data_IF_105855821348
#
_entry.id   IF_105855821348
#
_cell.length_a   1.000
_cell.length_b   1.000
_cell.length_c   1.000
_cell.angle_alpha   90.00
_cell.angle_beta   90.00
_cell.angle_gamma   90.00
#
_symmetry.space_group_name_H-M   'P 1'
#
loop_
_entity.id
_entity.type
_entity.pdbx_description
1 polymer ?
#
# COMPACT_ATOMS: atom_id res chain seq x y z
N UNK A 1 -42.49 77.86 18.41
CA UNK A 1 -43.56 77.07 19.02
C UNK A 1 -43.34 75.59 18.35
N UNK A 2 -42.75 74.15 18.38
CA UNK A 2 -42.55 73.43 17.71
C UNK A 2 -43.62 72.34 17.60
N UNK A 3 -43.63 71.82 15.94
CA UNK A 3 -43.75 70.78 15.76
C UNK A 3 -42.83 70.25 14.61
N UNK A 4 -42.92 68.44 14.30
CA UNK A 4 -41.94 67.81 13.66
C UNK A 4 -42.86 67.32 12.97
N UNK A 5 -41.81 67.30 11.40
CA UNK A 5 -42.49 67.03 9.77
C UNK A 5 -41.41 65.60 10.19
N UNK A 6 -42.53 64.32 9.78
CA UNK A 6 -42.16 62.76 9.69
C UNK A 6 -41.65 62.54 8.55
N UNK A 7 -40.48 62.23 8.16
CA UNK A 7 -39.81 61.58 6.91
C UNK A 7 -40.19 60.20 7.43
N UNK A 8 -40.98 59.85 6.21
CA UNK A 8 -40.97 58.15 6.03
C UNK A 8 -39.62 57.76 5.64
N UNK A 9 -39.04 56.57 6.25
CA UNK A 9 -38.13 56.09 5.81
C UNK A 9 -38.12 54.34 5.09
N UNK A 10 -38.14 54.36 3.73
CA UNK A 10 -38.00 53.41 2.97
C UNK A 10 -36.98 52.22 3.26
N UNK A 11 -37.01 51.03 4.06
CA UNK A 11 -36.22 50.23 4.14
C UNK A 11 -35.99 49.21 2.89
N UNK A 12 -34.87 49.22 2.15
CA UNK A 12 -34.36 48.64 0.99
C UNK A 12 -33.64 47.03 1.54
N UNK A 13 -34.16 46.33 2.03
CA UNK A 13 -33.50 45.19 2.88
C UNK A 13 -32.89 44.64 1.30
N UNK A 14 -31.34 44.56 1.45
CA UNK A 14 -30.50 43.49 0.59
C UNK A 14 -30.29 42.09 1.01
N UNK A 15 -31.15 41.36 0.67
CA UNK A 15 -31.17 40.10 0.28
C UNK A 15 -29.74 39.71 -0.29
N UNK A 16 -28.80 39.34 0.83
CA UNK A 16 -27.71 38.69 0.45
C UNK A 16 -28.22 36.80 0.14
N UNK A 17 -28.23 36.74 -1.05
CA UNK A 17 -28.55 35.25 -1.58
C UNK A 17 -27.35 34.79 -1.68
N UNK A 18 -27.47 33.84 0.00
CA UNK A 18 -26.07 32.77 -0.07
C UNK A 18 -25.67 31.71 -1.07
N UNK A 19 -24.76 32.20 -1.88
CA UNK A 19 -24.26 30.89 -2.77
C UNK A 19 -24.32 30.05 -2.09
N UNK A 20 -24.67 28.56 -3.06
CA UNK A 20 -24.77 27.23 -2.24
C UNK A 20 -23.57 26.58 -2.23
N UNK A 21 -23.11 26.19 -0.97
CA UNK A 21 -21.57 25.23 -0.87
C UNK A 21 -21.16 24.57 -1.98
N UNK A 22 -21.91 24.30 -2.43
CA UNK A 22 -21.41 23.11 -3.32
C UNK A 22 -21.16 23.52 -4.74
N UNK A 23 -21.39 24.83 -4.59
CA UNK A 23 -20.63 26.13 -6.40
C UNK A 23 -19.41 26.33 -6.05
N UNK A 24 -19.29 26.90 -4.88
CA UNK A 24 -18.01 27.62 -4.58
C UNK A 24 -16.79 26.48 -3.89
N UNK A 25 -17.27 24.97 -3.59
CA UNK A 25 -16.17 23.42 -3.56
C UNK A 25 -15.93 23.23 -5.02
N UNK A 26 -16.85 23.06 -6.25
CA UNK A 26 -16.41 22.53 -7.50
C UNK A 26 -15.87 23.68 -8.27
N UNK A 27 -15.60 25.44 -7.95
CA UNK A 27 -14.63 26.35 -8.16
C UNK A 27 -13.07 25.95 -7.80
N UNK A 28 -13.48 26.02 -6.61
CA UNK A 28 -12.19 25.94 -5.57
C UNK A 28 -11.54 24.32 -6.24
N UNK A 29 -11.99 23.27 -6.62
CA UNK A 29 -11.47 21.93 -7.07
C UNK A 29 -11.14 22.76 -8.44
N UNK A 30 -12.01 23.32 -9.68
CA UNK A 30 -11.08 23.42 -10.90
C UNK A 30 -10.15 24.24 -10.48
N UNK A 31 -9.18 24.89 -9.71
CA UNK A 31 -8.38 25.79 -9.30
C UNK A 31 -6.92 24.35 -8.68
N UNK A 32 -8.04 23.75 -7.80
CA UNK A 32 -6.61 22.74 -7.42
C UNK A 32 -5.94 22.03 -8.23
N UNK A 33 -6.77 21.64 -9.47
CA UNK A 33 -6.79 20.42 -10.31
C UNK A 33 -6.89 21.03 -11.74
N UNK A 34 -5.80 21.08 -12.40
CA UNK A 34 -5.50 21.49 -13.83
C UNK A 34 -4.57 20.87 -14.11
N UNK A 35 -5.62 20.51 -15.73
CA UNK A 35 -4.95 19.54 -17.21
C UNK A 35 -4.36 20.44 -18.00
N UNK A 36 -3.52 20.23 -18.34
CA UNK A 36 -2.44 20.99 -19.36
C UNK A 36 -1.88 19.85 -20.25
N UNK A 37 -1.60 20.13 -21.99
CA UNK A 37 -1.10 19.72 -22.72
C UNK A 37 0.01 20.56 -23.48
N UNK A 38 1.41 20.53 -23.10
CA UNK A 38 1.70 20.76 -23.62
C UNK A 38 3.03 20.55 -24.31
N UNK A 39 3.91 21.51 -25.72
CA UNK A 39 5.48 20.68 -26.09
C UNK A 39 6.54 20.72 -25.45
N UNK A 40 7.23 20.04 -25.31
CA UNK A 40 8.26 20.04 -24.75
C UNK A 40 9.83 18.95 -24.85
N UNK A 41 10.41 19.35 -25.42
CA UNK A 41 11.77 18.58 -26.01
C UNK A 41 11.30 17.87 -27.40
N UNK A 42 10.43 18.71 -27.94
CA UNK A 42 10.28 18.09 -28.83
C UNK A 42 9.01 16.90 -28.74
N UNK A 43 8.17 16.71 -28.24
CA UNK A 43 6.90 15.61 -27.83
C UNK A 43 5.77 16.34 -27.04
N UNK A 44 4.65 16.01 -27.56
CA UNK A 44 3.64 16.41 -26.77
C UNK A 44 3.90 15.42 -24.97
N UNK A 45 3.55 16.46 -24.27
CA UNK A 45 3.29 16.12 -22.82
C UNK A 45 2.08 16.38 -21.80
N UNK A 46 1.82 15.46 -21.42
CA UNK A 46 -0.03 15.56 -21.22
C UNK A 46 0.49 15.54 -19.14
N UNK A 47 0.00 16.75 -18.75
CA UNK A 47 0.54 17.16 -17.55
C UNK A 47 -1.17 17.64 -16.25
N UNK A 48 -1.76 16.70 -15.50
CA UNK A 48 -2.26 17.16 -14.50
C UNK A 48 -1.77 17.40 -13.29
N UNK A 49 -1.59 19.00 -12.77
CA UNK A 49 -1.22 20.02 -12.11
C UNK A 49 -2.08 19.41 -10.37
N UNK A 50 -1.73 19.47 -9.56
CA UNK A 50 -2.57 18.92 -8.28
C UNK A 50 -2.05 20.28 -7.05
N UNK A 51 -2.74 20.82 -6.37
CA UNK A 51 -1.93 21.34 -5.15
C UNK A 51 -2.89 20.53 -4.03
N UNK A 52 -1.70 19.79 -3.36
CA UNK A 52 -1.89 18.86 -2.61
C UNK A 52 -2.48 20.22 -0.99
N UNK A 53 -2.20 21.11 -0.93
CA UNK A 53 -2.33 21.89 -0.05
C UNK A 53 -4.41 22.63 0.22
N UNK A 54 -5.02 22.07 -1.02
CA UNK A 54 -5.96 22.40 -1.19
C UNK A 54 -6.95 20.81 0.23
N UNK A 55 -7.80 21.73 0.59
CA UNK A 55 -8.36 21.24 1.81
C UNK A 55 -9.31 19.89 1.31
N UNK A 56 -9.79 20.08 -0.07
CA UNK A 56 -10.97 19.54 -0.64
C UNK A 56 -10.25 18.71 -1.50
N UNK A 57 -9.21 18.02 -1.80
CA UNK A 57 -8.32 17.62 -2.57
C UNK A 57 -8.29 16.21 -1.71
N UNK A 58 -7.50 15.02 -2.29
CA UNK A 58 -7.70 13.78 -1.80
C UNK A 58 -6.92 12.66 -2.88
N UNK A 59 -5.11 12.10 -2.33
CA UNK A 59 -4.71 11.29 -3.15
C UNK A 59 -4.87 10.17 -2.80
N UNK A 60 -5.24 9.07 -3.38
CA UNK A 60 -5.99 7.34 -3.09
C UNK A 60 -5.27 7.05 -4.04
N UNK A 61 -5.04 5.52 -3.81
CA UNK A 61 -4.77 4.26 -5.02
C UNK A 61 -6.00 4.07 -5.14
N UNK A 62 -5.80 3.51 -6.40
CA UNK A 62 -7.04 2.33 -7.12
C UNK A 62 -6.37 0.98 -7.29
N UNK A 63 -7.17 0.16 -6.88
CA UNK A 63 -6.28 -1.05 -6.77
C UNK A 63 -7.53 -2.27 -7.15
N UNK A 64 -6.96 -3.06 -8.62
CA UNK A 64 -7.12 -4.63 -8.92
C UNK A 64 -7.52 -5.23 -7.60
N UNK A 65 -8.74 -5.88 -7.64
CA UNK A 65 -7.93 -7.25 -6.53
C UNK A 65 -6.72 -7.69 -6.74
N UNK A 66 -6.08 -8.60 -5.56
CA UNK A 66 -5.27 -9.40 -5.57
C UNK A 66 -5.16 -10.34 -6.67
N UNK A 67 -3.66 -10.12 -7.38
CA UNK A 67 -3.11 -10.97 -8.68
C UNK A 67 -4.84 -10.87 -9.92
N UNK A 68 -5.51 -9.99 -9.67
CA UNK A 68 -6.34 -9.56 -10.98
C UNK A 68 -5.90 -8.31 -11.63
N UNK A 69 -6.11 -8.35 -12.74
CA UNK A 69 -5.99 -6.74 -13.88
C UNK A 69 -7.62 -6.49 -14.00
N UNK A 70 -7.84 -5.23 -14.15
CA UNK A 70 -8.83 -4.33 -14.82
C UNK A 70 -8.49 -3.25 -15.92
N UNK A 71 -9.44 -3.16 -16.74
CA UNK A 71 -9.14 -2.00 -17.10
C UNK A 71 -9.09 -0.71 -16.68
N UNK A 72 -8.11 0.31 -17.63
CA UNK A 72 -8.50 1.49 -16.60
C UNK A 72 -9.81 2.13 -16.60
N UNK A 73 -10.76 1.89 -17.49
CA UNK A 73 -12.29 2.30 -17.22
C UNK A 73 -12.66 1.52 -15.99
N UNK A 74 -12.59 0.14 -15.53
CA UNK A 74 -13.27 -0.56 -14.69
C UNK A 74 -12.59 0.02 -13.34
N UNK A 75 -11.15 0.23 -13.27
CA UNK A 75 -10.32 1.16 -11.97
C UNK A 75 -10.89 2.76 -11.48
N UNK A 76 -11.33 3.41 -12.58
CA UNK A 76 -11.87 4.82 -12.19
C UNK A 76 -13.64 4.50 -12.61
N UNK A 77 -14.26 3.74 -12.76
CA UNK A 77 -16.01 3.95 -13.18
C UNK A 77 -16.29 3.62 -11.47
N UNK A 78 -15.89 3.21 -10.59
CA UNK A 78 -16.82 3.07 -9.16
C UNK A 78 -16.42 4.42 -8.42
N UNK A 79 -15.04 4.77 -8.31
CA UNK A 79 -14.76 6.01 -7.43
C UNK A 79 -14.41 7.50 -8.22
N UNK A 80 -14.58 7.58 -9.73
CA UNK A 80 -14.77 9.05 -10.06
C UNK A 80 -13.70 10.06 -9.78
N UNK A 81 -12.44 9.57 -10.19
CA UNK A 81 -11.16 10.79 -9.91
C UNK A 81 -11.63 11.20 -10.65
N UNK A 82 -11.47 12.70 -10.52
CA UNK A 82 -11.09 13.95 -10.96
C UNK A 82 -9.82 13.77 -12.01
N UNK A 83 -8.99 13.33 -11.81
CA UNK A 83 -7.78 12.78 -12.40
C UNK A 83 -7.26 11.72 -11.76
N UNK A 84 -6.72 10.43 -13.01
CA UNK A 84 -6.35 8.97 -12.46
C UNK A 84 -4.81 8.99 -13.57
N UNK A 85 -3.48 8.68 -13.12
CA UNK A 85 -2.34 8.55 -13.63
C UNK A 85 -2.15 6.41 -13.46
N UNK A 86 -1.91 6.13 -14.36
CA UNK A 86 -1.41 5.04 -14.01
C UNK A 86 -0.10 4.86 -12.34
N UNK A 87 -0.32 4.11 -11.77
CA UNK A 87 0.58 4.19 -10.74
C UNK A 87 2.10 2.71 -10.88
N UNK A 88 2.26 2.72 -9.56
CA UNK A 88 3.25 1.34 -9.86
C UNK A 88 3.21 0.08 -10.51
N UNK A 89 4.75 -0.24 -10.94
CA UNK A 89 5.28 -1.60 -11.36
C UNK A 89 4.30 -2.77 -11.08
N UNK A 90 3.60 -3.80 -11.70
CA UNK A 90 3.43 -5.15 -11.46
C UNK A 90 3.99 -6.13 -12.71
N UNK A 91 3.90 -7.19 -11.73
CA UNK A 91 4.45 -8.96 -12.34
C UNK A 91 3.49 -9.05 -13.40
N UNK A 92 3.48 -9.04 -14.85
CA UNK A 92 2.64 -8.92 -16.00
C UNK A 92 2.37 -10.38 -15.89
N UNK A 93 2.98 -11.89 -15.24
CA UNK A 93 2.54 -12.93 -15.39
C UNK A 93 1.12 -12.84 -14.33
N UNK A 94 1.25 -12.27 -12.88
CA UNK A 94 1.14 -13.05 -11.93
C UNK A 94 -0.39 -12.04 -11.22
N UNK A 95 0.06 -10.54 -12.18
CA UNK A 95 -0.51 -9.36 -11.41
C UNK A 95 -0.22 -9.14 -9.97
N UNK A 96 0.64 -9.50 -9.36
CA UNK A 96 1.47 -9.00 -8.25
C UNK A 96 1.91 -7.36 -8.17
N UNK A 97 1.26 -6.60 -7.88
CA UNK A 97 2.40 -5.04 -7.60
C UNK A 97 3.17 -5.38 -6.54
N UNK A 98 4.22 -5.05 -7.92
CA UNK A 98 5.85 -5.13 -7.16
C UNK A 98 6.67 -3.84 -6.50
N UNK A 99 5.67 -2.61 -6.07
CA UNK A 99 6.38 -0.87 -5.67
C UNK A 99 5.15 -1.14 -4.51
N UNK A 100 5.38 -0.37 -3.30
CA UNK A 100 4.81 -0.19 -2.13
C UNK A 100 4.10 1.08 -2.60
N UNK A 101 2.56 0.84 -2.25
CA UNK A 101 1.30 1.77 -2.05
C UNK A 101 1.02 1.51 -0.52
N UNK A 102 0.95 3.02 -0.30
CA UNK A 102 0.18 3.50 0.87
C UNK A 102 -0.74 4.18 1.06
N UNK A 103 -1.98 3.81 1.50
CA UNK A 103 -3.34 4.55 1.64
C UNK A 103 -3.24 4.89 3.64
N UNK A 104 -3.51 5.91 4.33
CA UNK A 104 -3.58 6.45 5.14
C UNK A 104 -3.08 5.73 6.21
N UNK A 105 -1.89 5.30 6.17
CA UNK A 105 -1.00 4.81 7.29
C UNK A 105 -0.64 3.46 7.24
N UNK A 106 -1.39 2.91 6.03
CA UNK A 106 -1.42 1.27 5.77
C UNK A 106 -0.57 1.03 4.70
N UNK A 107 0.16 -0.01 4.48
CA UNK A 107 0.59 -0.90 2.92
C UNK A 107 -0.15 -1.22 2.66
N UNK A 108 -0.92 -0.75 1.64
CA UNK A 108 -1.70 -1.90 0.70
C UNK A 108 -1.35 -2.48 -0.32
N UNK A 109 -0.04 -2.33 -0.74
CA UNK A 109 0.99 -3.28 -1.77
C UNK A 109 2.44 -2.86 -1.38
N UNK A 110 3.16 -3.99 -1.27
CA UNK A 110 4.38 -4.16 -0.83
C UNK A 110 5.30 -4.78 -2.15
N UNK A 111 6.18 -3.82 -2.57
CA UNK A 111 7.24 -4.04 -3.07
C UNK A 111 8.64 -3.54 -2.36
N UNK A 112 10.16 -4.26 -3.21
CA UNK A 112 11.05 -3.34 -3.14
C UNK A 112 11.81 -2.43 -4.12
N UNK A 113 10.96 -2.06 -5.09
CA UNK A 113 11.92 -1.34 -5.78
C UNK A 113 11.99 0.09 -5.94
N UNK A 114 13.07 0.94 -5.83
CA UNK A 114 13.00 1.88 -6.32
C UNK A 114 12.72 3.18 -5.26
N UNK A 115 12.13 4.46 -5.50
CA UNK A 115 12.01 5.55 -4.30
C UNK A 115 10.13 5.50 -4.54
N UNK A 116 10.05 6.20 -3.51
CA UNK A 116 8.70 6.18 -3.13
C UNK A 116 8.36 8.13 -3.07
N UNK A 117 7.70 8.64 -3.77
CA UNK A 117 6.69 9.47 -3.25
C UNK A 117 5.85 10.02 -2.54
N UNK A 118 6.08 10.33 -1.36
CA UNK A 118 4.65 9.98 -0.06
C UNK A 118 4.44 11.41 0.06
N UNK A 119 3.16 11.32 0.66
CA UNK A 119 2.50 13.04 1.25
C UNK A 119 1.56 12.19 2.84
N UNK A 120 2.33 13.22 3.44
CA UNK A 120 1.63 13.51 4.61
C UNK A 120 0.43 13.96 4.99
N UNK A 121 -0.79 13.65 6.45
CA UNK A 121 -1.53 14.58 6.17
C UNK A 121 -2.02 15.79 6.10
N UNK A 122 -0.60 16.73 6.38
CA UNK A 122 -1.06 18.05 5.55
C UNK A 122 -0.54 18.30 4.68
N UNK A 123 -0.84 17.44 3.32
CA UNK A 123 0.00 17.79 2.21
C UNK A 123 1.11 17.92 1.84
N UNK A 124 2.00 17.53 2.68
CA UNK A 124 3.23 17.79 2.59
C UNK A 124 3.79 16.43 1.62
N UNK A 125 4.60 16.69 0.00
CA UNK A 125 5.14 15.82 -0.16
C UNK A 125 6.43 16.18 -0.44
N UNK A 126 7.21 14.67 -0.11
CA UNK A 126 8.40 14.01 -0.43
C UNK A 126 8.76 13.01 -1.05
N UNK A 127 9.94 13.07 -1.33
CA UNK A 127 10.82 11.69 -1.93
C UNK A 127 11.50 11.17 -1.26
N UNK A 128 11.27 9.71 -0.96
CA UNK A 128 11.60 8.48 -0.06
C UNK A 128 12.22 7.31 -0.23
N UNK A 129 14.09 7.18 -0.76
CA UNK A 129 14.20 6.30 -1.25
C UNK A 129 14.33 5.12 -0.26
N UNK A 130 13.85 3.79 -0.98
CA UNK A 130 13.59 2.85 -0.09
C UNK A 130 14.44 1.59 0.05
N UNK A 131 15.64 1.96 -0.68
CA UNK A 131 16.95 1.06 -0.55
C UNK A 131 16.96 -0.35 -0.75
N UNK A 132 16.06 -0.93 -1.54
CA UNK A 132 15.49 -2.12 -1.93
C UNK A 132 15.12 -2.91 -1.10
N UNK A 133 14.37 -2.24 0.37
CA UNK A 133 13.84 -3.05 1.28
C UNK A 133 12.39 -3.30 1.29
N UNK A 134 12.09 -4.35 1.56
CA UNK A 134 10.28 -4.05 1.55
C UNK A 134 9.66 -3.59 2.75
N UNK A 135 8.40 -3.12 2.03
CA UNK A 135 7.63 -2.01 2.10
C UNK A 135 7.54 -1.79 4.20
N UNK A 136 7.32 -3.22 4.53
CA UNK A 136 6.93 -3.45 5.98
C UNK A 136 7.97 -3.07 6.54
N UNK A 137 9.61 -2.74 6.32
CA UNK A 137 10.51 -2.22 7.20
C UNK A 137 10.25 -0.36 7.12
N UNK A 138 9.41 -0.07 6.43
CA UNK A 138 9.40 1.18 6.80
C UNK A 138 8.48 1.82 7.37
N UNK A 139 8.66 3.19 8.44
CA UNK A 139 7.47 3.70 8.94
C UNK A 139 6.93 4.69 8.00
N UNK A 140 5.09 4.36 7.59
CA UNK A 140 3.96 4.62 7.27
C UNK A 140 3.23 5.64 8.00
N UNK A 141 3.14 5.44 9.31
CA UNK A 141 2.11 6.24 10.24
C UNK A 141 1.56 7.05 9.46
N UNK A 142 3.01 7.77 9.33
CA UNK A 142 1.88 9.34 9.29
C UNK A 142 1.75 9.78 8.33
N UNK A 143 1.52 9.06 6.89
CA UNK A 143 1.54 9.04 5.61
C UNK A 143 0.12 9.16 5.39
N UNK A 144 -0.09 10.25 4.20
CA UNK A 144 -1.58 9.71 3.77
C UNK A 144 -1.59 8.91 2.67
N UNK A 145 -0.79 9.31 1.95
CA UNK A 145 -0.29 8.43 0.89
C UNK A 145 1.23 8.26 0.40
N UNK A 146 1.36 6.92 -0.23
CA UNK A 146 2.69 6.89 -1.06
C UNK A 146 2.40 5.43 -2.07
N UNK A 147 3.47 6.33 -3.20
CA UNK A 147 3.45 5.05 -4.50
C UNK A 147 5.17 4.82 -4.74
N UNK A 148 5.79 3.84 -4.31
CA UNK A 148 6.81 4.12 -5.00
C UNK A 148 6.70 3.94 -6.62
N UNK A 149 7.65 4.20 -7.25
CA UNK A 149 8.59 3.75 -8.46
C UNK A 149 9.60 3.97 -8.84
N UNK A 150 10.15 4.31 -9.78
CA UNK A 150 11.83 4.47 -10.70
C UNK A 150 11.95 4.07 -12.01
N UNK A 151 13.14 4.30 -12.25
CA UNK A 151 14.30 4.72 -11.34
C UNK A 151 13.36 6.87 -10.98
N UNK A 152 14.82 6.80 -10.08
CA UNK A 152 14.25 8.13 -9.79
C UNK A 152 14.84 8.97 -10.89
N UNK A 153 13.93 10.48 -11.30
CA UNK A 153 14.35 11.02 -12.52
C UNK A 153 15.07 12.24 -11.65
N UNK A 154 14.59 12.78 -10.76
CA UNK A 154 15.52 13.96 -10.15
C UNK A 154 14.69 14.03 -8.49
N UNK A 155 15.96 14.82 -7.69
CA UNK A 155 16.61 14.77 -6.74
C UNK A 155 16.95 16.38 -6.43
N UNK A 156 15.68 16.91 -5.47
CA UNK A 156 16.77 18.44 -5.56
C UNK A 156 16.82 19.01 -6.62
N UNK A 157 15.56 18.95 -7.76
CA UNK A 157 16.23 19.22 -8.68
C UNK A 157 17.05 19.24 -9.67
N UNK A 158 17.75 18.35 -9.28
CA UNK A 158 18.85 17.73 -10.10
C UNK A 158 18.68 16.40 -10.64
N UNK A 159 19.40 15.96 -12.38
CA UNK A 159 18.52 14.58 -13.04
C UNK A 159 19.87 13.75 -12.33
N UNK A 160 19.19 12.53 -11.73
CA UNK A 160 19.90 11.66 -10.51
C UNK A 160 19.25 10.29 -11.12
N UNK A 161 19.05 10.11 -12.68
CA UNK A 161 18.97 8.82 -13.32
C UNK A 161 20.19 7.80 -12.65
N UNK A 162 19.96 6.67 -12.07
CA UNK A 162 20.73 5.48 -11.66
C UNK A 162 20.16 4.35 -11.27
N UNK A 163 19.27 3.70 -12.49
CA UNK A 163 18.33 2.42 -11.96
C UNK A 163 18.69 1.60 -11.63
N UNK A 164 19.89 0.86 -11.60
CA UNK A 164 20.90 -0.14 -10.93
C UNK A 164 20.73 0.33 -9.41
N UNK A 165 21.01 1.00 -9.19
CA UNK A 165 20.96 0.99 -7.44
C UNK A 165 19.78 1.45 -6.68
N UNK A 166 18.53 1.29 -7.80
CA UNK A 166 16.85 1.27 -7.21
C UNK A 166 16.40 -0.20 -7.57
N UNK A 167 17.18 -1.20 -8.11
CA UNK A 167 16.78 -2.62 -8.23
C UNK A 167 16.29 -2.66 -9.67
N UNK A 168 16.42 -1.92 -10.45
CA UNK A 168 15.84 -1.90 -11.91
C UNK A 168 17.25 -2.47 -13.05
N UNK A 169 16.91 -3.76 -13.22
CA UNK A 169 17.62 -4.40 -13.81
C UNK A 169 16.71 -4.52 -15.38
N UNK A 170 15.65 -4.87 -15.65
CA UNK A 170 15.09 -5.11 -16.79
C UNK A 170 15.25 -4.18 -18.25
N UNK A 171 15.49 -4.99 -18.94
CA UNK A 171 16.72 -4.09 -20.42
C UNK A 171 14.79 -3.38 -20.91
N UNK A 172 13.97 -3.64 -20.56
CA UNK A 172 13.11 -3.36 -21.51
C UNK A 172 12.34 -2.14 -20.67
N UNK A 173 12.73 -1.35 -19.71
CA UNK A 173 12.85 -0.36 -18.79
C UNK A 173 13.56 0.59 -19.54
N UNK A 174 14.74 0.25 -19.92
CA UNK A 174 15.89 1.48 -20.46
C UNK A 174 15.56 2.26 -22.07
N UNK A 175 15.26 1.44 -22.92
CA UNK A 175 14.66 1.61 -24.28
C UNK A 175 13.66 2.75 -24.47
N UNK A 176 13.77 3.69 -25.29
CA UNK A 176 12.03 4.44 -25.91
C UNK A 176 11.01 3.73 -25.55
N UNK A 177 10.44 4.26 -24.48
CA UNK A 177 8.24 3.86 -24.50
C UNK A 177 7.81 5.01 -23.90
N UNK A 178 6.68 5.17 -24.07
CA UNK A 178 5.43 5.83 -23.56
C UNK A 178 5.85 5.65 -21.70
N UNK A 179 5.99 6.98 -21.69
CA UNK A 179 5.96 7.21 -19.95
C UNK A 179 5.32 7.98 -19.69
N UNK A 180 5.27 7.41 -17.76
CA UNK A 180 4.52 7.83 -16.41
C UNK A 180 5.22 8.64 -15.94
N UNK A 181 5.21 9.64 -15.21
CA UNK A 181 5.91 10.18 -14.17
C UNK A 181 5.01 10.85 -12.70
N UNK A 182 5.78 10.57 -11.64
CA UNK A 182 5.20 11.67 -11.01
C UNK A 182 6.26 12.26 -10.11
N UNK A 183 5.99 13.97 -10.15
CA UNK A 183 6.47 14.97 -9.54
C UNK A 183 6.51 15.68 -8.49
N UNK A 184 7.40 16.83 -7.70
CA UNK A 184 6.70 17.47 -6.77
C UNK A 184 7.91 18.90 -7.07
N UNK A 185 6.97 19.67 -6.89
CA UNK A 185 7.50 21.08 -7.44
C UNK A 185 7.57 21.54 -5.90
N UNK A 186 8.53 22.79 -6.03
CA UNK A 186 8.96 23.27 -4.61
C UNK A 186 7.67 24.01 -3.99
N UNK A 187 6.54 23.89 -4.68
CA UNK A 187 5.64 24.73 -3.71
C UNK A 187 4.62 23.57 -3.28
N UNK A 188 5.10 22.40 -3.11
CA UNK A 188 4.25 21.29 -3.17
C UNK A 188 3.02 20.41 -3.85
N UNK A 189 3.54 21.24 -5.38
CA UNK A 189 2.20 20.77 -6.34
C UNK A 189 2.48 19.76 -6.88
N UNK A 190 1.81 18.63 -6.63
CA UNK A 190 1.74 17.34 -7.38
C UNK A 190 2.01 17.55 -8.87
N UNK A 191 2.99 16.58 -9.63
CA UNK A 191 2.36 16.67 -11.26
C UNK A 191 2.54 15.11 -11.49
N UNK A 192 1.79 14.65 -12.08
CA UNK A 192 0.84 13.51 -12.94
C UNK A 192 1.17 14.15 -14.57
N UNK A 193 2.28 12.81 -14.78
CA UNK A 193 2.55 13.08 -16.04
C UNK A 193 2.85 11.94 -17.08
N UNK A 194 2.07 12.00 -18.31
CA UNK A 194 2.00 10.79 -19.25
C UNK A 194 2.66 11.69 -20.63
N UNK A 195 3.55 11.14 -21.20
CA UNK A 195 4.01 11.05 -22.56
C UNK A 195 3.64 10.16 -22.94
N UNK A 196 3.04 10.21 -24.52
CA UNK A 196 2.52 9.25 -25.34
C UNK A 196 3.62 8.95 -26.55
N UNK A 197 4.48 9.51 -26.54
CA UNK A 197 5.21 9.58 -27.95
C UNK A 197 6.33 8.17 -27.00
N UNK A 198 6.94 7.47 -27.96
CA UNK A 198 8.32 6.76 -27.20
C UNK A 198 9.23 8.36 -26.63
N UNK A 199 9.91 7.73 -25.26
CA UNK A 199 10.71 8.62 -24.60
C UNK A 199 11.97 7.70 -23.97
N UNK A 200 13.03 8.06 -24.09
CA UNK A 200 14.21 7.69 -23.08
C UNK A 200 13.63 8.04 -21.56
N UNK A 201 13.71 7.31 -20.42
CA UNK A 201 14.46 7.75 -18.80
C UNK A 201 15.01 9.32 -18.81
N UNK A 202 15.84 9.34 -19.57
CA UNK A 202 16.79 10.93 -19.70
C UNK A 202 15.72 12.00 -19.96
N UNK A 203 15.02 11.32 -21.10
CA UNK A 203 14.39 13.06 -21.66
C UNK A 203 13.15 12.79 -20.88
N UNK A 204 12.58 11.84 -20.49
CA UNK A 204 11.61 12.40 -18.88
C UNK A 204 12.44 12.84 -17.95
N UNK A 205 13.37 12.28 -17.39
CA UNK A 205 14.10 13.32 -16.11
C UNK A 205 14.16 14.72 -16.80
N UNK A 206 14.21 15.62 -18.09
CA UNK A 206 14.80 16.77 -18.36
C UNK A 206 13.13 17.32 -18.52
N UNK A 207 12.75 16.65 -18.78
CA UNK A 207 11.16 17.06 -19.17
C UNK A 207 10.51 17.45 -17.67
N UNK A 208 10.06 16.06 -16.44
CA UNK A 208 9.84 16.60 -15.24
C UNK A 208 10.72 17.71 -15.16
N UNK A 209 12.39 18.57 -15.34
CA UNK A 209 13.02 19.10 -15.17
C UNK A 209 12.62 20.43 -15.17
N UNK A 210 11.74 20.83 -16.33
CA UNK A 210 11.68 21.86 -17.22
C UNK A 210 10.10 22.07 -16.81
N UNK A 211 9.02 21.13 -16.14
CA UNK A 211 7.83 21.31 -15.57
C UNK A 211 8.20 21.56 -13.86
N UNK A 212 9.33 21.93 -13.66
CA UNK A 212 9.48 22.43 -12.19
C UNK A 212 9.73 21.76 -11.47
N UNK A 213 9.65 20.16 -11.74
CA UNK A 213 10.25 19.10 -10.58
C UNK A 213 10.87 19.37 -10.08
N UNK A 214 10.83 19.41 -8.28
CA UNK A 214 12.21 19.32 -7.41
C UNK A 214 12.61 17.45 -7.10
N UNK A 215 11.56 17.36 -7.14
CA UNK A 215 11.47 15.65 -6.84
C UNK A 215 11.03 14.87 -8.02
N UNK A 216 11.04 14.10 -8.76
CA UNK A 216 10.25 13.10 -10.01
C UNK A 216 11.19 12.14 -9.54
N UNK A 217 9.81 10.76 -10.05
CA UNK A 217 10.10 9.36 -9.94
C UNK A 217 9.51 8.85 -11.38
N UNK A 218 9.65 8.02 -11.81
CA UNK A 218 9.63 7.19 -13.10
C UNK A 218 8.11 5.97 -12.55
N UNK A 219 7.15 6.54 -13.16
CA UNK A 219 6.28 4.83 -13.07
C UNK A 219 5.96 4.15 -14.26
N UNK A 220 5.30 3.33 -14.05
CA UNK A 220 4.66 1.78 -15.16
C UNK A 220 4.22 2.75 -16.50
N UNK A 221 5.26 2.61 -17.18
CA UNK A 221 4.81 3.02 -18.07
C UNK A 221 4.75 2.00 -19.54
N UNK A 222 5.26 2.17 -20.76
CA UNK A 222 5.00 1.61 -22.12
C UNK A 222 3.60 0.81 -22.37
N UNK A 223 3.09 -0.28 -22.39
CA UNK A 223 1.55 -0.25 -22.47
C UNK A 223 0.51 -0.11 -21.43
N UNK A 224 1.18 0.14 -20.34
CA UNK A 224 0.65 0.58 -19.19
C UNK A 224 0.55 2.32 -19.00
N UNK A 225 0.95 3.02 -19.59
CA UNK A 225 0.51 4.18 -19.61
C UNK A 225 -0.56 5.03 -19.77
N UNK A 226 -0.80 5.23 -19.12
CA UNK A 226 -2.51 6.07 -18.65
C UNK A 226 -2.87 7.14 -18.15
N UNK A 227 -3.58 7.95 -18.93
CA UNK A 227 -3.69 9.06 -17.26
C UNK A 227 -5.42 9.62 -18.20
N UNK A 228 -6.31 9.73 -17.36
CA UNK A 228 -7.72 10.62 -17.43
C UNK A 228 -7.52 11.92 -16.41
N UNK A 229 -8.35 12.98 -17.18
CA UNK A 229 -8.94 13.75 -16.70
C UNK A 229 -10.22 14.18 -16.39
N UNK A 230 -11.26 14.56 -15.41
CA UNK A 230 -12.50 14.26 -15.46
C UNK A 230 -13.10 13.57 -16.10
N UNK A 231 -13.00 12.56 -16.31
CA UNK A 231 -13.59 11.52 -16.89
C UNK A 231 -13.26 11.25 -18.90
N UNK A 232 -12.63 12.12 -18.67
CA UNK A 232 -12.27 11.76 -19.70
C UNK A 232 -10.46 10.77 -19.99
N UNK A 233 -10.36 9.76 -20.97
CA UNK A 233 -9.15 9.27 -21.21
C UNK A 233 -8.58 9.45 -22.14
N UNK A 234 -6.80 10.31 -21.48
CA UNK A 234 -6.07 11.22 -21.93
C UNK A 234 -5.53 10.75 -23.14
N UNK A 235 -4.54 9.65 -22.11
CA UNK A 235 -3.54 8.33 -22.74
C UNK A 235 -4.30 7.33 -22.33
N UNK A 236 -4.40 6.62 -23.53
CA UNK A 236 -5.43 4.97 -23.54
C UNK A 236 -3.55 3.68 -22.83
N UNK A 237 -4.07 3.33 -22.22
CA UNK A 237 -3.38 1.72 -21.85
C UNK A 237 -3.45 0.84 -22.81
N UNK A 238 -2.49 0.28 -23.01
CA UNK A 238 -2.80 -0.93 -24.34
C UNK A 238 -3.11 -2.36 -23.52
N UNK A 239 -3.03 -2.24 -22.39
CA UNK A 239 -3.17 -3.47 -21.42
C UNK A 239 -4.16 -3.02 -20.03
N UNK A 240 -4.36 -4.15 -19.30
CA UNK A 240 -5.18 -3.77 -18.44
C UNK A 240 -4.02 -3.74 -17.25
N UNK A 241 -4.57 -3.22 -16.09
CA UNK A 241 -3.67 -2.83 -14.50
C UNK A 241 -3.77 -3.65 -13.77
N UNK A 242 -2.90 -3.46 -12.64
CA UNK A 242 -3.38 -3.74 -11.17
C UNK A 242 -3.40 -2.34 -9.96
N UNK A 243 -3.20 -1.36 -11.04
CA UNK A 243 -3.23 0.12 -9.88
C UNK A 243 -3.19 1.65 -10.39
N UNK A 244 -3.78 2.26 -10.00
CA UNK A 244 -3.80 3.92 -10.75
C UNK A 244 -3.85 4.51 -9.42
N UNK A 245 -3.13 5.84 -9.49
CA UNK A 245 -3.09 6.86 -8.79
C UNK A 245 -4.13 7.64 -8.70
N UNK A 246 -5.44 7.78 -7.97
CA UNK A 246 -6.46 8.99 -8.41
C UNK A 246 -6.39 10.09 -7.41
N UNK A 247 -6.62 11.37 -8.36
CA UNK A 247 -7.22 13.05 -7.17
C UNK A 247 -8.55 12.74 -7.11
N UNK A 248 -8.95 13.25 -6.35
CA UNK A 248 -10.45 13.45 -5.56
C UNK A 248 -10.85 14.35 -4.71
N UNK A 249 -11.49 15.15 -5.50
CA UNK A 249 -12.63 16.20 -4.89
C UNK A 249 -13.11 15.43 -3.51
N UNK A 250 -13.73 17.01 -3.05
CA UNK A 250 -14.27 16.80 -1.68
C UNK A 250 -16.02 15.49 -1.08
N UNK A 251 -16.47 15.69 -2.39
CA UNK A 251 -17.52 14.85 -3.05
C UNK A 251 -17.41 13.49 -3.41
N UNK A 252 -16.14 13.29 -3.50
CA UNK A 252 -15.13 11.73 -4.29
C UNK A 252 -16.49 10.68 -3.02
N UNK A 253 -16.97 9.66 -3.75
CA UNK A 253 -17.23 8.28 -2.92
C UNK A 253 -16.10 8.28 -2.17
N UNK A 254 -16.60 7.70 -0.78
CA UNK A 254 -15.20 7.44 -0.07
C UNK A 254 -14.51 5.95 -0.40
N UNK A 255 -13.10 5.99 -0.13
CA UNK A 255 -12.44 4.63 -0.54
C UNK A 255 -13.41 4.09 -1.00
N UNK A 256 -12.53 2.93 -2.01
CA UNK A 256 -12.56 1.54 -2.18
C UNK A 256 -12.05 0.85 -1.20
N UNK A 257 -10.84 1.19 -0.72
CA UNK A 257 -10.22 0.74 0.55
C UNK A 257 -11.25 0.94 1.53
N UNK A 258 -12.13 1.57 1.40
CA UNK A 258 -12.98 1.93 2.71
C UNK A 258 -13.73 0.37 2.70
N UNK A 259 -14.01 -0.31 2.36
CA UNK A 259 -14.66 -1.76 2.04
C UNK A 259 -13.68 -2.95 2.82
N UNK A 260 -12.47 -2.80 2.31
CA UNK A 260 -11.23 -3.28 2.83
C UNK A 260 -11.03 -2.92 4.49
N UNK A 261 -11.13 -1.56 4.82
CA UNK A 261 -11.33 -1.12 5.85
C UNK A 261 -12.72 -1.57 6.60
N UNK A 262 -13.66 -1.68 5.94
CA UNK A 262 -14.74 -2.23 6.59
C UNK A 262 -14.92 -3.50 7.20
N UNK A 263 -14.48 -4.53 6.14
CA UNK A 263 -13.63 -5.89 6.39
C UNK A 263 -13.21 -6.02 7.49
N UNK A 264 -11.98 -5.12 7.50
CA UNK A 264 -10.66 -4.74 8.38
C UNK A 264 -11.39 -4.60 10.30
N UNK A 265 -12.17 -3.50 10.15
CA UNK A 265 -12.84 -3.36 11.10
C UNK A 265 -13.99 -4.01 11.88
N UNK A 266 -14.50 -4.78 11.01
CA UNK A 266 -15.52 -5.73 11.31
C UNK A 266 -14.52 -7.35 11.86
N UNK A 267 -13.47 -7.46 10.99
CA UNK A 267 -12.89 -8.37 11.29
C UNK A 267 -11.98 -8.13 12.89
N UNK A 268 -11.69 -6.77 13.03
CA UNK A 268 -11.30 -6.29 14.36
C UNK A 268 -12.69 -6.49 15.55
N UNK A 269 -12.96 -5.94 15.38
CA UNK A 269 -14.47 -5.14 15.74
C UNK A 269 -14.67 -7.52 16.73
N UNK A 270 -15.10 -7.92 15.72
CA UNK A 270 -15.28 -9.27 15.64
C UNK A 270 -13.75 -10.02 16.92
N UNK A 271 -12.93 -9.81 16.86
CA UNK A 271 -11.61 -9.91 17.14
C UNK A 271 -11.53 -9.82 18.36
N UNK A 272 -11.79 -8.62 18.67
CA UNK A 272 -11.91 -8.14 20.14
C UNK A 272 -12.90 -8.23 21.10
N UNK A 273 -14.18 -8.41 20.55
CA UNK A 273 -15.29 -9.30 20.86
C UNK A 273 -15.03 -10.65 21.84
N UNK A 274 -14.71 -11.20 20.46
CA UNK A 274 -14.18 -12.58 21.03
C UNK A 274 -13.03 -12.75 21.77
N UNK A 275 -11.92 -11.75 21.94
CA UNK A 275 -10.87 -11.95 23.58
C UNK A 275 -11.92 -11.34 24.41
N UNK A 276 -12.36 -10.62 24.30
CA UNK A 276 -13.30 -10.24 25.67
C UNK A 276 -14.07 -11.08 26.16
N UNK A 277 -15.06 -12.07 25.09
CA UNK A 277 -15.87 -13.01 25.86
C UNK A 277 -15.00 -14.27 26.11
N UNK A 278 -13.64 -14.45 25.71
CA UNK A 278 -12.37 -15.57 25.85
C UNK A 278 -12.46 -15.39 27.72
N UNK A 279 -12.03 -14.19 27.70
CA UNK A 279 -11.49 -13.53 29.35
C UNK A 279 -12.84 -14.13 30.03
N UNK A 280 -14.35 -13.47 30.15
CA UNK A 280 -15.08 -14.04 30.33
C UNK A 280 -15.51 -15.35 30.31
N UNK A 281 -14.68 -16.30 30.16
CA UNK A 281 -14.54 -18.21 30.23
C UNK A 281 -15.89 -18.46 29.12
N UNK A 282 -16.51 -16.93 28.53
CA UNK A 282 -17.20 -17.67 27.47
C UNK A 282 -17.15 -18.50 26.13
N UNK A 283 -16.39 -19.27 26.39
CA UNK A 283 -15.43 -20.38 25.33
C UNK A 283 -16.25 -20.08 23.79
N UNK A 284 -17.31 -20.88 23.75
CA UNK A 284 -18.26 -21.30 22.58
C UNK A 284 -18.30 -19.68 21.30
N UNK A 285 -18.66 -18.48 22.07
CA UNK A 285 -19.22 -17.89 21.59
C UNK A 285 -17.59 -16.64 21.30
N UNK A 286 -16.68 -16.88 22.07
CA UNK A 286 -15.67 -16.46 21.49
C UNK A 286 -14.67 -17.10 20.09
N UNK A 287 -14.90 -18.18 20.36
CA UNK A 287 -14.38 -19.12 19.45
C UNK A 287 -15.32 -18.71 17.65
N UNK A 288 -16.57 -18.30 18.04
CA UNK A 288 -17.38 -17.83 16.67
C UNK A 288 -17.26 -16.68 16.24
N UNK A 289 -17.12 -15.68 17.40
CA UNK A 289 -16.40 -14.56 17.02
C UNK A 289 -14.91 -13.98 16.28
N UNK A 290 -13.85 -14.88 16.76
CA UNK A 290 -12.54 -15.76 16.58
C UNK A 290 -12.49 -15.83 15.47
N UNK A 291 -13.21 -16.53 14.69
CA UNK A 291 -13.31 -17.64 13.89
C UNK A 291 -14.10 -16.73 12.61
N UNK A 292 -14.71 -15.68 12.72
CA UNK A 292 -15.57 -14.72 11.93
C UNK A 292 -13.90 -13.85 11.22
N UNK A 293 -14.02 -13.36 12.88
CA UNK A 293 -12.66 -12.64 12.37
C UNK A 293 -11.57 -13.17 11.04
N UNK A 294 -10.99 -14.44 11.77
CA UNK A 294 -9.89 -14.87 10.78
C UNK A 294 -10.56 -15.64 9.26
N UNK A 295 -12.06 -15.42 9.40
CA UNK A 295 -12.35 -15.69 7.63
C UNK A 295 -12.68 -14.31 7.16
N UNK A 296 -12.80 -13.46 7.78
CA UNK A 296 -12.53 -11.78 7.20
C UNK A 296 -11.41 -11.21 6.91
N UNK A 297 -10.46 -11.89 7.35
CA UNK A 297 -8.55 -11.26 7.27
C UNK A 297 -7.70 -11.99 7.60
N UNK A 298 -7.78 -13.30 6.53
CA UNK A 298 -6.87 -14.72 6.71
C UNK A 298 -5.39 -14.70 7.41
N UNK A 299 -5.01 -13.31 6.64
CA UNK A 299 -3.49 -13.07 6.82
C UNK A 299 -2.79 -12.33 7.91
N UNK A 300 -3.74 -11.94 9.47
CA UNK A 300 -3.81 -11.67 10.18
C UNK A 300 -3.30 -12.63 10.65
N UNK A 301 -2.28 -13.16 11.40
CA UNK A 301 -1.59 -13.95 12.81
C UNK A 301 -1.77 -13.98 14.09
N UNK A 302 -2.20 -12.58 14.16
CA UNK A 302 -3.22 -12.88 15.76
C UNK A 302 -4.49 -13.21 16.13
N UNK A 303 -5.34 -13.19 14.87
CA UNK A 303 -6.76 -13.73 15.02
C UNK A 303 -6.77 -15.39 14.70
N UNK A 304 -5.81 -15.51 14.08
CA UNK A 304 -5.40 -17.37 13.94
C UNK A 304 -4.97 -17.77 15.86
N UNK A 305 -4.13 -17.15 16.11
CA UNK A 305 -3.06 -17.11 17.79
C UNK A 305 -4.25 -16.76 18.50
N UNK A 306 -5.30 -16.02 18.29
CA UNK A 306 -6.57 -16.00 19.79
C UNK A 306 -7.53 -17.48 19.22
N UNK A 307 -7.39 -17.59 18.28
CA UNK A 307 -8.29 -18.48 17.69
C UNK A 307 -8.14 -19.90 18.58
N UNK A 308 -6.44 -20.03 18.69
CA UNK A 308 -5.90 -20.99 18.95
C UNK A 308 -5.47 -21.08 20.48
N UNK A 309 -5.69 -20.13 21.02
CA UNK A 309 -5.95 -19.96 22.45
C UNK A 309 -7.35 -20.59 22.87
N UNK A 310 -8.30 -20.26 22.51
CA UNK A 310 -9.63 -20.70 22.89
C UNK A 310 -9.93 -22.07 22.68
N UNK A 311 -8.92 -22.93 21.28
CA UNK A 311 -9.41 -24.02 21.25
C UNK A 311 -8.12 -25.00 22.01
N UNK A 312 -7.13 -24.31 22.41
CA UNK A 312 -6.47 -25.00 23.82
C UNK A 312 -7.32 -24.95 24.93
N UNK A 313 -7.67 -24.17 25.26
CA UNK A 313 -8.99 -24.11 26.56
C UNK A 313 -9.83 -24.77 26.38
N UNK A 314 -10.39 -25.11 25.02
CA UNK A 314 -11.47 -26.19 24.75
C UNK A 314 -11.19 -27.42 24.58
N UNK A 315 -10.02 -27.62 24.78
CA UNK A 315 -9.73 -29.18 24.78
C UNK A 315 -9.65 -29.73 23.04
N UNK A 316 -9.65 -28.88 22.06
CA UNK A 316 -9.64 -29.04 20.46
C UNK A 316 -7.85 -28.63 20.10
N UNK A 317 -6.75 -29.67 20.87
CA UNK A 317 -5.41 -30.06 21.09
C UNK A 317 -5.25 -29.97 19.15
N UNK A 318 -5.94 -30.42 18.47
CA UNK A 318 -5.56 -30.67 17.22
C UNK A 318 -5.44 -29.61 16.44
N UNK A 319 -6.74 -29.10 16.48
CA UNK A 319 -7.07 -27.52 15.47
C UNK A 319 -6.47 -26.45 16.09
N UNK A 320 -6.12 -26.11 17.17
CA UNK A 320 -5.49 -25.17 18.23
C UNK A 320 -3.67 -25.47 17.53
N UNK A 321 -3.08 -26.51 17.49
CA UNK A 321 -2.25 -26.78 17.11
C UNK A 321 -2.09 -25.98 15.48
N UNK A 322 -3.35 -26.62 14.68
CA UNK A 322 -3.03 -26.06 13.44
C UNK A 322 -2.68 -24.35 13.25
N UNK A 323 -3.86 -24.01 14.00
CA UNK A 323 -4.14 -22.46 14.33
C UNK A 323 -2.48 -21.59 14.72
N UNK A 324 -2.11 -22.36 15.65
CA UNK A 324 -0.96 -21.55 16.23
C UNK A 324 0.08 -21.98 14.99
N UNK A 325 -0.08 -22.83 14.49
CA UNK A 325 1.30 -23.38 13.09
C UNK A 325 0.98 -22.15 11.74
N UNK A 326 -0.09 -21.89 11.75
CA UNK A 326 -0.82 -20.80 10.44
C UNK A 326 -0.57 -19.53 11.17
N UNK A 327 -0.61 -18.72 12.50
CA UNK A 327 -0.17 -17.59 13.28
C UNK A 327 1.38 -17.83 13.06
N UNK A 328 2.19 -18.58 13.19
CA UNK A 328 3.47 -19.14 13.34
C UNK A 328 4.26 -18.31 11.91
N UNK A 329 3.95 -19.44 10.98
CA UNK A 329 4.32 -19.13 9.24
C UNK A 329 3.82 -17.74 8.71
N UNK A 330 2.53 -17.33 9.30
CA UNK A 330 2.20 -15.38 9.16
C UNK A 330 3.42 -14.75 9.87
N UNK A 331 3.68 -14.70 11.00
CA UNK A 331 4.55 -14.66 11.88
C UNK A 331 5.98 -13.95 10.94
N UNK A 332 6.29 -15.75 10.73
CA UNK A 332 7.64 -15.63 9.86
C UNK A 332 7.86 -14.75 8.66
N UNK A 333 6.98 -14.79 7.94
CA UNK A 333 6.56 -14.36 6.65
C UNK A 333 6.86 -12.44 6.94
N UNK A 334 6.34 -12.57 8.00
CA UNK A 334 6.98 -11.34 8.66
C UNK A 334 7.81 -10.82 9.67
N UNK A 335 8.42 -11.66 9.44
CA UNK A 335 10.12 -11.55 10.13
C UNK A 335 10.36 -10.91 11.38
N UNK A 336 8.48 -11.70 12.57
CA UNK A 336 8.78 -11.88 13.29
C UNK A 336 9.14 -13.25 14.34
N UNK A 337 10.19 -13.55 14.10
CA UNK A 337 10.69 -14.85 14.24
C UNK A 337 10.49 -14.96 15.80
N UNK A 338 10.85 -14.02 17.08
CA UNK A 338 10.51 -14.58 18.13
C UNK A 338 9.19 -14.92 18.59
N UNK A 339 8.05 -14.05 18.06
CA UNK A 339 6.72 -14.13 18.18
C UNK A 339 5.93 -15.88 16.92
N UNK A 340 6.75 -15.86 16.32
CA UNK A 340 6.59 -17.39 15.94
C UNK A 340 6.83 -18.34 16.70
N UNK A 341 8.26 -18.50 16.77
CA UNK A 341 8.94 -18.99 18.02
C UNK A 341 8.05 -19.45 19.15
N UNK A 342 7.66 -18.51 19.85
CA UNK A 342 6.78 -18.83 20.94
C UNK A 342 5.05 -19.36 20.90
N UNK A 343 4.94 -19.17 19.67
CA UNK A 343 3.53 -19.97 19.21
C UNK A 343 4.07 -21.33 18.83
N UNK A 344 4.96 -21.75 18.11
CA UNK A 344 5.59 -23.01 17.87
C UNK A 344 5.85 -23.79 18.88
N UNK A 345 6.09 -22.91 19.79
CA UNK A 345 6.56 -23.38 21.65
C UNK A 345 5.00 -24.00 22.29
N UNK A 346 3.97 -22.58 22.22
CA UNK A 346 2.32 -23.37 22.19
C UNK A 346 1.54 -24.29 21.38
N UNK A 347 2.28 -25.04 20.06
CA UNK A 347 2.16 -25.67 19.36
C UNK A 347 2.88 -26.68 19.52
N UNK A 348 3.71 -26.71 20.71
CA UNK A 348 4.27 -28.09 20.64
C UNK A 348 3.74 -28.68 21.95
N UNK A 349 3.53 -27.78 22.88
CA UNK A 349 3.12 -27.92 24.05
C UNK A 349 1.75 -28.92 23.86
N UNK A 350 0.91 -28.45 22.80
CA UNK A 350 -0.34 -29.23 22.23
C UNK A 350 0.19 -31.12 21.67
N UNK A 351 1.06 -30.70 20.79
CA UNK A 351 1.59 -31.85 19.88
C UNK A 351 3.17 -32.11 19.71
N UNK A 352 4.12 -32.27 20.51
CA UNK A 352 5.00 -32.25 20.86
C UNK A 352 5.46 -33.44 19.77
N UNK A 353 5.17 -34.60 19.31
CA UNK A 353 5.07 -35.53 18.17
C UNK A 353 4.79 -34.90 16.69
N UNK A 354 4.59 -33.85 16.57
CA UNK A 354 4.27 -33.32 15.31
C UNK A 354 5.53 -32.92 14.64
N UNK A 355 5.89 -33.40 13.01
CA UNK A 355 7.38 -33.03 12.35
C UNK A 355 7.04 -31.68 11.96
N UNK A 356 5.62 -30.81 11.98
CA UNK A 356 5.47 -29.79 11.12
C UNK A 356 5.55 -28.77 12.16
N UNK A 357 5.14 -29.06 13.51
CA UNK A 357 5.41 -28.10 14.61
C UNK A 357 7.19 -27.52 14.92
N UNK A 358 7.77 -29.09 14.75
CA UNK A 358 9.54 -29.19 14.96
C UNK A 358 10.02 -28.60 14.39
N UNK A 359 9.64 -28.83 12.64
CA UNK A 359 9.87 -27.61 11.46
C UNK A 359 9.36 -26.53 12.02
N UNK A 360 8.29 -25.82 12.03
CA UNK A 360 7.79 -24.21 12.26
C UNK A 360 9.04 -23.76 13.18
N UNK A 361 8.98 -24.38 14.50
CA UNK A 361 10.07 -24.34 15.61
C UNK A 361 11.31 -24.02 15.47
N UNK A 362 11.72 -24.98 14.80
CA UNK A 362 13.45 -25.01 13.77
C UNK A 362 13.62 -24.09 13.20
N UNK A 363 12.85 -23.40 12.32
CA UNK A 363 13.56 -22.39 11.22
C UNK A 363 12.87 -21.14 12.25
N UNK A 364 11.97 -21.07 12.88
CA UNK A 364 11.90 -19.79 13.61
C UNK A 364 12.61 -19.72 14.68
N UNK A 365 13.45 -20.26 15.82
CA UNK A 365 14.37 -20.43 16.42
C UNK A 365 15.88 -20.15 15.84
N UNK A 366 16.18 -20.41 14.83
CA UNK A 366 16.98 -20.36 13.70
C UNK A 366 17.17 -18.72 13.27
N UNK A 367 15.89 -18.18 13.07
CA UNK A 367 15.67 -16.61 12.55
C UNK A 367 15.72 -16.10 14.04
N UNK A 368 15.52 -16.16 15.09
CA UNK A 368 15.77 -15.50 16.41
C UNK A 368 17.23 -16.35 16.73
N UNK A 369 17.91 -16.88 16.43
CA UNK A 369 19.64 -16.66 17.06
C UNK A 369 19.43 -17.76 18.13
N UNK A 370 18.35 -18.69 18.31
CA UNK A 370 18.30 -19.84 19.48
C UNK A 370 18.97 -20.66 18.53
N UNK A 371 20.01 -21.10 18.55
CA UNK A 371 20.81 -21.99 17.47
C UNK A 371 20.49 -23.25 18.28
N UNK A 372 20.68 -23.29 19.57
CA UNK A 372 20.60 -25.08 20.11
C UNK A 372 19.24 -25.47 20.23
N UNK A 373 18.22 -24.77 19.97
CA UNK A 373 16.71 -25.40 20.12
C UNK A 373 16.38 -25.55 18.89
N UNK A 374 16.47 -24.56 17.63
CA UNK A 374 16.62 -24.52 16.46
C UNK A 374 17.01 -26.25 15.90
N UNK A 375 18.33 -26.57 16.21
CA UNK A 375 18.90 -27.99 16.01
C UNK A 375 18.52 -28.89 16.36
N UNK A 376 17.83 -28.62 17.85
CA UNK A 376 17.15 -29.70 18.18
C UNK A 376 15.82 -30.07 17.87
N UNK A 377 15.04 -29.20 17.42
CA UNK A 377 13.88 -29.17 17.12
C UNK A 377 14.33 -29.72 14.86
N UNK A 378 15.33 -29.40 14.27
CA UNK A 378 15.60 -29.65 13.19
C UNK A 378 16.02 -31.16 13.23
N UNK A 379 16.47 -31.38 14.00
CA UNK A 379 17.09 -32.68 14.28
C UNK A 379 15.87 -33.78 14.34
N UNK A 380 15.11 -33.53 14.92
CA UNK A 380 14.09 -34.32 15.36
C UNK A 380 13.22 -34.28 14.10
N UNK A 381 13.07 -33.21 13.49
CA UNK A 381 12.46 -33.29 11.79
C UNK A 381 13.10 -34.29 11.00
N UNK A 382 14.54 -34.65 10.86
CA UNK A 382 15.41 -35.46 9.91
C UNK A 382 15.41 -36.74 10.06
N UNK A 383 15.09 -36.90 11.79
CA UNK A 383 15.38 -38.53 12.37
C UNK A 383 14.21 -39.14 12.08
N UNK A 384 12.77 -38.09 11.65
CA UNK A 384 11.69 -38.91 11.71
C UNK A 384 11.17 -38.63 9.93
N UNK A 385 12.10 -38.14 9.18
CA UNK A 385 11.89 -37.91 7.89
C UNK A 385 13.04 -37.38 7.53
N UNK A 386 14.00 -38.96 7.14
CA UNK A 386 15.27 -38.45 6.10
C UNK A 386 15.44 -37.75 4.83
N UNK A 387 15.92 -36.65 5.40
CA UNK A 387 15.81 -36.32 3.66
C UNK A 387 14.57 -35.16 3.60
N UNK A 388 14.42 -34.80 4.62
CA UNK A 388 13.59 -33.16 4.82
C UNK A 388 14.18 -32.19 4.34
N UNK A 389 14.17 -31.61 2.98
CA UNK A 389 14.76 -30.98 2.09
C UNK A 389 15.09 -29.27 3.10
N UNK A 390 14.09 -28.34 4.06
CA UNK A 390 13.53 -27.65 4.70
C UNK A 390 14.88 -27.50 5.70
N UNK A 391 14.44 -28.57 6.68
CA UNK A 391 14.86 -28.71 7.80
C UNK A 391 16.48 -29.25 7.58
N UNK A 392 17.45 -30.10 6.56
CA UNK A 392 18.43 -30.32 6.17
C UNK A 392 18.98 -29.12 6.09
N UNK A 393 18.15 -28.45 5.45
CA UNK A 393 18.91 -26.84 4.78
C UNK A 393 19.28 -26.09 5.65
N UNK A 394 18.22 -25.68 6.84
CA UNK A 394 18.48 -25.28 8.14
C UNK A 394 19.58 -25.70 8.90
N UNK A 395 19.68 -26.75 9.16
CA UNK A 395 20.79 -27.49 9.91
C UNK A 395 22.09 -27.56 9.06
N UNK A 396 22.35 -27.41 7.76
CA UNK A 396 23.72 -26.61 7.21
C UNK A 396 23.74 -25.16 7.38
N UNK A 397 22.86 -24.70 7.36
CA UNK A 397 23.37 -23.13 8.17
C UNK A 397 23.36 -22.62 9.35
N UNK A 398 23.16 -23.37 10.06
CA UNK A 398 23.55 -23.72 11.61
C UNK A 398 24.76 -23.58 11.81
N UNK A 399 25.30 -25.25 11.04
CA UNK A 399 26.66 -25.69 11.12
C UNK A 399 27.66 -23.83 10.66
N UNK A 400 27.37 -23.96 9.40
CA UNK A 400 27.64 -22.48 9.24
C UNK A 400 28.57 -21.29 9.92
N UNK A 401 27.35 -20.95 10.84
CA UNK A 401 26.95 -20.29 11.83
C UNK A 401 28.05 -20.12 12.90
N UNK A 402 28.82 -21.29 13.06
CA UNK A 402 29.68 -21.74 13.82
C UNK A 402 29.09 -21.49 15.64
N UNK A 403 27.66 -22.20 15.27
CA UNK A 403 27.31 -22.41 16.50
C UNK A 403 27.92 -23.57 16.88
N UNK A 404 28.30 -23.93 18.45
CA UNK A 404 29.12 -24.78 18.99
C UNK A 404 28.08 -26.27 18.65
N UNK A 405 28.95 -27.75 18.73
CA UNK A 405 27.83 -29.05 18.62
C UNK A 405 27.02 -29.88 19.45
#
# INVERSE_FOLDING_TARGET
MNAPVRLLFCALWWCFASLPAAASDRQQESSAVVYQRIWLSGVAVDVVTVNLKSPTISVRPLLAPAGRRQSFAELTARDRPLAALTGTFFDTRSGVVIGNIVSDGRLVAEGTVGSAITIDRKGKASLRPLSGRLGRYHDWADLQFAVSGGPTLLQNGRVTVWPWSEGFSDPGLFGPRRRTALGITSSDKLLMVAVASPVSIHRLAHIMQSLGARHAINLDGGNSAGLSYRGCLIVRPGRSLTNLIGIFGADAPAPSSRWADIAARRALAHYQEGCRLFHAGRLDRARSHLARAAAMDPGQARFWSALAGVGAHHGDRARATQYYLRAARLYLSHWKAEEAMRLALRARELSPGRTDVQLVLGVSAYQSGQSGLSRRALESVVARHPGHVEASRHLRLLKRRGAPN
#
